data_IF_259377424066
#
_entry.id   IF_259377424066
#
_cell.length_a   1.000
_cell.length_b   1.000
_cell.length_c   1.000
_cell.angle_alpha   90.00
_cell.angle_beta   90.00
_cell.angle_gamma   90.00
#
_symmetry.space_group_name_H-M   'P 1'
#
loop_
_entity.id
_entity.type
_entity.pdbx_description
1 polymer ?
#
# COMPACT_ATOMS: atom_id res chain seq x y z
N UNK A 1 47.15 -49.27 50.52
CA UNK A 1 46.56 -48.51 49.50
C UNK A 1 45.65 -47.98 49.68
N UNK A 2 46.15 -46.55 50.50
CA UNK A 2 44.79 -45.85 51.16
C UNK A 2 43.57 -44.92 50.72
N UNK A 3 42.72 -45.24 51.54
CA UNK A 3 41.29 -44.74 50.82
C UNK A 3 41.58 -42.89 51.10
N UNK A 4 42.80 -42.54 51.12
CA UNK A 4 42.81 -40.87 50.75
C UNK A 4 43.18 -40.21 49.44
N UNK A 5 43.92 -41.48 48.14
CA UNK A 5 43.52 -41.54 46.95
C UNK A 5 42.34 -42.10 46.57
N UNK A 6 41.29 -42.51 47.03
CA UNK A 6 39.89 -42.23 46.64
C UNK A 6 39.26 -41.25 47.08
N UNK A 7 39.36 -40.50 47.93
CA UNK A 7 38.89 -39.19 47.94
C UNK A 7 39.50 -37.70 47.07
N UNK A 8 40.94 -38.14 46.48
CA UNK A 8 41.19 -37.19 46.36
C UNK A 8 40.89 -37.53 44.56
N UNK A 9 40.20 -38.55 44.20
CA UNK A 9 39.62 -38.74 42.67
C UNK A 9 38.09 -38.17 43.07
N UNK A 10 37.29 -37.62 43.65
CA UNK A 10 35.97 -36.78 43.52
C UNK A 10 35.93 -35.48 43.88
N UNK A 11 36.63 -34.87 44.16
CA UNK A 11 36.72 -33.42 44.03
C UNK A 11 37.12 -32.52 42.44
N UNK A 12 37.20 -33.61 41.46
CA UNK A 12 37.41 -33.02 40.16
C UNK A 12 36.23 -33.12 39.15
N UNK A 13 35.24 -33.33 39.53
CA UNK A 13 34.14 -33.16 38.99
C UNK A 13 32.61 -32.57 39.45
N UNK A 14 32.64 -31.30 40.06
CA UNK A 14 31.25 -30.32 40.02
C UNK A 14 31.87 -29.50 38.70
N UNK A 15 30.78 -29.52 38.08
CA UNK A 15 31.13 -28.00 36.99
C UNK A 15 30.46 -26.84 37.19
N UNK A 16 31.09 -26.12 37.11
CA UNK A 16 31.12 -24.83 36.78
C UNK A 16 29.21 -24.29 36.49
N UNK A 17 28.54 -24.91 36.87
CA UNK A 17 27.09 -25.26 36.09
C UNK A 17 26.61 -24.18 36.13
N UNK A 18 26.46 -23.27 37.83
CA UNK A 18 25.97 -22.45 38.12
C UNK A 18 26.58 -20.75 37.37
N UNK A 19 27.42 -20.96 37.12
CA UNK A 19 28.42 -19.60 36.41
C UNK A 19 27.47 -20.27 35.20
N UNK A 20 27.90 -20.91 34.50
CA UNK A 20 27.06 -20.79 32.86
C UNK A 20 25.63 -20.93 33.00
N UNK A 21 25.12 -21.50 34.17
CA UNK A 21 23.63 -21.18 33.80
C UNK A 21 23.45 -19.71 33.68
N UNK A 22 24.26 -18.93 35.04
CA UNK A 22 23.81 -17.40 34.94
C UNK A 22 24.39 -16.88 33.63
N UNK A 23 25.58 -17.18 33.17
CA UNK A 23 25.76 -16.52 31.60
C UNK A 23 24.84 -16.42 30.18
N UNK A 24 24.30 -18.03 30.69
CA UNK A 24 23.12 -18.46 29.40
C UNK A 24 21.85 -17.62 29.42
N UNK A 25 21.32 -17.51 30.97
CA UNK A 25 20.18 -16.43 31.47
C UNK A 25 20.90 -15.10 30.57
N UNK A 26 21.84 -14.60 30.84
CA UNK A 26 22.17 -13.47 30.77
C UNK A 26 21.93 -13.45 29.23
N UNK A 27 22.71 -13.76 28.48
CA UNK A 27 22.65 -14.20 26.69
C UNK A 27 20.66 -14.43 26.42
N UNK A 28 20.24 -14.87 26.76
CA UNK A 28 19.13 -15.04 26.79
C UNK A 28 18.29 -13.64 27.04
N UNK A 29 18.62 -13.16 28.07
CA UNK A 29 18.03 -11.61 28.59
C UNK A 29 18.90 -10.82 27.27
N UNK A 30 19.70 -10.47 27.09
CA UNK A 30 20.26 -9.89 26.05
C UNK A 30 19.32 -10.45 24.47
N UNK A 31 19.26 -11.51 24.29
CA UNK A 31 18.49 -11.41 22.65
C UNK A 31 16.95 -11.38 22.89
N UNK A 32 16.60 -11.62 24.30
CA UNK A 32 15.01 -10.56 24.38
C UNK A 32 15.26 -9.32 24.06
N UNK A 33 15.85 -8.97 25.28
CA UNK A 33 16.22 -7.23 24.79
C UNK A 33 16.24 -6.69 23.43
N UNK A 34 17.57 -7.41 22.42
CA UNK A 34 17.50 -6.95 21.39
C UNK A 34 15.77 -7.82 20.45
N UNK A 35 15.55 -8.43 20.46
CA UNK A 35 14.43 -8.41 19.90
C UNK A 35 13.34 -8.02 19.93
N UNK A 36 13.04 -7.16 21.77
CA UNK A 36 12.30 -6.51 21.83
C UNK A 36 12.79 -4.73 21.16
N UNK A 37 13.85 -4.52 21.21
CA UNK A 37 14.70 -3.46 20.16
C UNK A 37 14.03 -3.28 18.78
N UNK A 38 14.67 -4.61 18.19
CA UNK A 38 14.37 -4.71 16.52
C UNK A 38 12.85 -4.30 16.65
N UNK A 39 11.68 -5.21 17.12
CA UNK A 39 10.18 -5.23 17.21
C UNK A 39 10.05 -3.53 17.44
N UNK A 40 10.28 -3.25 18.68
CA UNK A 40 10.02 -1.68 18.31
C UNK A 40 10.57 -0.42 17.47
N UNK A 41 11.86 -0.64 17.08
CA UNK A 41 12.00 -0.35 15.83
C UNK A 41 11.74 -0.45 14.01
N UNK A 42 11.17 -1.57 14.17
CA UNK A 42 10.19 -1.90 13.07
C UNK A 42 8.83 -1.35 13.91
N UNK A 43 7.98 -1.07 14.47
CA UNK A 43 6.96 -0.84 14.59
C UNK A 43 6.89 0.96 14.23
N UNK A 44 7.91 1.38 14.65
CA UNK A 44 8.72 2.71 14.68
C UNK A 44 8.78 3.32 13.08
N UNK A 45 7.61 3.67 12.14
CA UNK A 45 7.87 4.26 11.04
C UNK A 45 8.35 5.77 11.46
N UNK A 46 9.50 6.49 10.73
CA UNK A 46 10.18 7.85 11.09
C UNK A 46 9.16 8.18 10.58
N UNK A 47 9.45 9.75 10.58
CA UNK A 47 8.96 10.85 9.63
C UNK A 47 9.66 10.99 8.36
N UNK A 48 11.10 11.13 8.19
CA UNK A 48 11.77 10.70 7.03
C UNK A 48 10.87 9.64 5.84
N UNK A 49 10.52 8.35 6.43
CA UNK A 49 10.31 7.26 5.87
C UNK A 49 9.10 7.76 5.49
N UNK A 50 8.14 8.27 6.25
CA UNK A 50 6.85 8.29 5.52
C UNK A 50 6.76 9.96 4.79
N UNK A 51 7.49 10.77 4.81
CA UNK A 51 8.11 11.96 3.91
C UNK A 51 8.50 11.08 2.31
N UNK A 52 9.21 9.76 2.75
CA UNK A 52 9.77 9.51 1.01
C UNK A 52 9.13 8.43 0.68
N UNK A 53 7.83 7.67 0.82
CA UNK A 53 6.70 7.27 0.63
C UNK A 53 5.58 7.98 0.19
N UNK A 54 5.62 9.43 1.08
CA UNK A 54 4.42 10.36 0.47
C UNK A 54 4.85 10.71 -0.84
N UNK A 55 6.07 11.31 -1.00
CA UNK A 55 6.92 11.36 -2.19
C UNK A 55 6.08 10.83 -3.43
N UNK A 56 7.03 9.67 -3.41
CA UNK A 56 6.54 8.52 -4.11
C UNK A 56 5.38 8.20 -4.64
N UNK A 57 4.14 8.94 -3.58
CA UNK A 57 2.31 8.44 -3.40
C UNK A 57 2.67 9.45 -4.45
N UNK A 58 3.01 10.33 -4.09
CA UNK A 58 2.32 11.52 -5.46
C UNK A 58 3.39 11.78 -6.68
N UNK A 59 4.09 11.25 -6.48
CA UNK A 59 4.76 10.94 -8.07
C UNK A 59 4.10 9.46 -8.92
N UNK A 60 3.28 8.82 -7.80
CA UNK A 60 2.34 7.32 -8.67
C UNK A 60 1.62 8.04 -9.16
N UNK A 61 0.32 9.51 -8.30
CA UNK A 61 -0.50 9.99 -8.51
C UNK A 61 -0.64 10.44 -9.94
N UNK A 62 0.34 11.50 -9.66
CA UNK A 62 1.03 12.24 -10.82
C UNK A 62 0.58 11.32 -12.21
N UNK A 63 1.55 10.55 -12.60
CA UNK A 63 1.22 9.29 -13.41
C UNK A 63 0.01 9.00 -13.91
N UNK A 64 -0.12 8.06 -12.73
CA UNK A 64 -2.09 8.03 -13.06
C UNK A 64 -2.93 9.21 -13.50
N UNK A 65 -2.68 10.19 -12.76
CA UNK A 65 -3.67 11.42 -13.02
C UNK A 65 -2.95 11.72 -14.81
N UNK A 66 -2.13 11.31 -15.34
CA UNK A 66 -1.49 11.74 -16.61
C UNK A 66 -2.27 10.74 -18.08
N UNK A 67 -2.43 9.51 -16.87
CA UNK A 67 -2.64 8.34 -18.27
C UNK A 67 -4.03 8.80 -18.28
N UNK A 68 -5.06 9.28 -17.55
CA UNK A 68 -6.03 9.83 -17.17
C UNK A 68 -6.62 10.48 -18.32
N UNK A 69 -5.46 11.35 -17.90
CA UNK A 69 -6.35 12.92 -19.35
C UNK A 69 -5.33 12.28 -20.37
N UNK A 70 -4.33 11.55 -20.50
CA UNK A 70 -4.60 10.46 -22.45
C UNK A 70 -5.80 9.90 -22.47
N UNK A 71 -6.52 9.13 -21.59
CA UNK A 71 -7.82 8.03 -22.00
C UNK A 71 -8.92 9.31 -22.29
N UNK A 72 -9.06 10.59 -21.31
CA UNK A 72 -10.03 11.48 -22.41
C UNK A 72 -9.78 12.49 -23.16
N UNK A 73 -8.33 12.06 -23.50
CA UNK A 73 -8.36 12.78 -24.92
C UNK A 73 -8.17 12.24 -26.18
N UNK A 74 -8.36 10.84 -25.59
CA UNK A 74 -8.61 9.83 -26.74
C UNK A 74 -10.62 9.44 -26.90
N UNK A 75 -10.77 9.66 -25.73
CA UNK A 75 -12.59 9.34 -25.66
C UNK A 75 -12.92 10.96 -26.50
N UNK A 76 -12.26 12.14 -26.06
CA UNK A 76 -12.90 13.19 -26.93
C UNK A 76 -12.63 12.91 -28.34
N UNK A 77 -11.65 12.78 -29.01
CA UNK A 77 -11.41 12.00 -30.32
C UNK A 77 -12.29 11.23 -31.08
N UNK A 78 -12.73 9.71 -30.40
CA UNK A 78 -13.70 9.02 -30.34
C UNK A 78 -14.77 9.43 -30.29
N UNK A 79 -15.21 10.05 -29.54
CA UNK A 79 -16.85 11.00 -29.82
C UNK A 79 -16.74 11.75 -30.47
N UNK A 80 -15.86 12.48 -30.84
CA UNK A 80 -16.15 13.37 -31.95
C UNK A 80 -16.23 12.70 -33.39
N UNK A 81 -15.32 11.58 -33.56
CA UNK A 81 -15.73 10.97 -34.80
C UNK A 81 -16.71 9.90 -34.98
N UNK A 82 -17.65 9.85 -33.76
CA UNK A 82 -18.91 8.92 -34.48
C UNK A 82 -20.28 10.00 -34.45
N UNK A 83 -20.28 10.86 -33.63
CA UNK A 83 -20.81 12.46 -34.10
C UNK A 83 -20.44 12.69 -35.69
N UNK A 84 -19.28 12.67 -36.33
CA UNK A 84 -18.79 12.98 -37.93
C UNK A 84 -19.95 11.91 -38.63
N UNK A 85 -19.92 10.71 -38.09
CA UNK A 85 -20.16 9.56 -38.89
C UNK A 85 -21.95 9.44 -37.87
N UNK A 86 -22.40 10.06 -37.82
CA UNK A 86 -23.62 9.98 -37.16
C UNK A 86 -24.10 8.29 -36.33
N UNK A 87 -23.01 7.73 -35.69
CA UNK A 87 -23.24 6.45 -35.19
C UNK A 87 -23.70 6.66 -34.00
N UNK A 88 -24.36 6.09 -33.02
CA UNK A 88 -24.59 5.69 -31.69
C UNK A 88 -23.87 5.54 -30.78
N UNK A 89 -23.06 6.32 -29.79
CA UNK A 89 -22.37 6.48 -28.50
C UNK A 89 -22.43 4.87 -28.06
N UNK A 90 -21.66 4.50 -27.69
CA UNK A 90 -22.05 2.89 -26.32
C UNK A 90 -22.79 3.61 -25.62
N UNK A 91 -23.91 3.07 -25.48
CA UNK A 91 -24.95 3.47 -23.79
C UNK A 91 -24.02 3.19 -22.13
N UNK A 92 -23.86 4.20 -21.93
CA UNK A 92 -23.46 4.31 -19.98
C UNK A 92 -24.10 3.38 -19.05
N UNK A 93 -25.25 3.77 -19.31
CA UNK A 93 -26.16 3.17 -18.42
C UNK A 93 -26.50 1.69 -17.88
N UNK A 94 -26.26 0.49 -18.93
CA UNK A 94 -26.94 -0.95 -19.29
C UNK A 94 -25.42 -1.51 -18.23
N UNK A 95 -24.51 -0.97 -18.10
CA UNK A 95 -23.24 -1.34 -17.89
C UNK A 95 -22.31 -1.12 -16.79
N UNK A 96 -22.77 0.19 -16.14
CA UNK A 96 -22.54 0.61 -14.92
C UNK A 96 -22.74 -0.07 -13.77
N UNK A 97 -24.17 -0.83 -14.02
CA UNK A 97 -24.46 -2.20 -13.34
C UNK A 97 -23.94 -3.22 -13.26
N UNK A 98 -23.00 -3.32 -13.86
CA UNK A 98 -22.75 -5.12 -14.72
C UNK A 98 -21.08 -5.00 -13.79
N UNK A 99 -20.46 -3.63 -14.00
CA UNK A 99 -19.12 -3.48 -13.86
C UNK A 99 -18.95 -3.63 -12.40
N UNK A 100 -20.26 -2.82 -11.15
CA UNK A 100 -20.36 -2.67 -10.29
C UNK A 100 -20.96 -3.97 -9.22
N UNK A 101 -20.85 -4.72 -9.75
CA UNK A 101 -21.75 -6.30 -9.63
C UNK A 101 -20.06 -7.18 -9.68
N UNK A 102 -19.61 -6.91 -10.27
CA UNK A 102 -18.36 -7.79 -10.52
C UNK A 102 -17.40 -6.74 -9.46
N UNK A 103 -17.34 -5.51 -9.29
CA UNK A 103 -16.02 -5.08 -8.64
C UNK A 103 -16.79 -5.26 -6.76
N UNK A 104 -17.69 -5.59 -6.38
CA UNK A 104 -18.95 -5.65 -5.18
C UNK A 104 -18.14 -7.05 -5.09
N UNK A 105 -17.87 -8.51 -6.03
CA UNK A 105 -17.54 -9.49 -5.07
C UNK A 105 -15.70 -9.45 -4.90
N UNK A 106 -14.58 -8.69 -5.44
CA UNK A 106 -13.37 -8.66 -5.62
C UNK A 106 -13.07 -7.74 -4.78
N UNK A 107 -13.73 -6.54 -4.48
CA UNK A 107 -13.37 -5.68 -3.59
C UNK A 107 -14.55 -5.03 -2.23
N UNK A 108 -14.31 -6.31 -1.55
CA UNK A 108 -15.19 -5.83 -0.41
C UNK A 108 -13.67 -4.50 0.44
N UNK A 109 -14.69 -3.53 0.46
CA UNK A 109 -13.04 -2.82 1.06
C UNK A 109 -12.29 -2.97 1.85
N UNK A 110 -11.01 -3.34 1.22
CA UNK A 110 -9.78 -3.36 2.68
C UNK A 110 -9.24 -1.86 2.18
N UNK A 111 -9.37 -1.13 3.08
CA UNK A 111 -9.05 0.00 3.91
C UNK A 111 -8.01 -0.89 3.55
N UNK A 112 -6.74 0.23 3.11
CA UNK A 112 -5.52 -0.26 3.24
C UNK A 112 -4.89 -0.21 4.58
N UNK A 113 -4.21 -1.04 5.19
CA UNK A 113 -3.47 -1.36 6.35
C UNK A 113 -3.29 -0.01 7.45
N UNK A 114 -3.26 1.27 6.63
CA UNK A 114 -2.87 2.43 6.86
C UNK A 114 -4.35 3.35 6.65
N UNK A 115 -4.85 3.45 6.03
CA UNK A 115 -6.68 3.74 5.79
C UNK A 115 -7.81 3.07 7.42
N UNK A 116 -7.31 1.74 7.61
CA UNK A 116 -7.79 0.90 8.73
C UNK A 116 -7.28 2.13 10.13
N UNK A 117 -5.80 2.00 10.01
CA UNK A 117 -5.34 2.40 11.09
C UNK A 117 -5.80 3.97 11.24
N UNK A 118 -5.94 4.85 10.16
CA UNK A 118 -6.10 6.33 10.31
C UNK A 118 -7.81 6.30 10.96
N UNK A 119 -8.59 5.05 10.28
CA UNK A 119 -10.35 5.03 10.69
C UNK A 119 -10.51 4.49 12.62
N UNK A 120 -9.32 3.89 12.80
CA UNK A 120 -9.14 3.57 14.22
C UNK A 120 -8.57 4.66 15.19
N UNK A 121 -7.46 5.36 14.46
CA UNK A 121 -7.21 6.32 15.40
C UNK A 121 -7.82 7.65 15.55
N UNK A 122 -8.70 7.78 14.54
CA UNK A 122 -9.70 9.03 14.70
C UNK A 122 -10.96 8.84 16.40
N UNK A 123 -10.84 7.94 16.52
CA UNK A 123 -11.65 7.19 17.75
C UNK A 123 -10.85 7.23 19.07
N UNK A 124 -9.83 7.60 19.10
CA UNK A 124 -8.82 7.87 20.33
C UNK A 124 -9.03 9.54 20.47
N UNK A 125 -9.45 9.90 21.42
CA UNK A 125 -9.76 10.86 22.08
C UNK A 125 -9.05 11.19 22.98
N UNK A 126 -7.38 11.07 23.47
CA UNK A 126 -6.97 10.88 24.24
C UNK A 126 -5.79 11.95 24.70
N UNK A 127 -6.24 13.40 25.39
CA UNK A 127 -5.67 14.15 25.88
C UNK A 127 -4.32 13.66 26.53
N UNK A 128 -3.25 13.32 25.31
CA UNK A 128 -2.13 13.70 26.39
C UNK A 128 -0.96 14.75 25.11
N UNK A 129 0.26 15.06 25.72
CA UNK A 129 0.86 16.23 25.12
C UNK A 129 2.18 15.48 24.79
N UNK A 130 1.34 15.21 23.39
CA UNK A 130 2.74 14.55 22.55
C UNK A 130 3.39 15.96 21.69
N UNK A 131 4.90 15.91 21.55
CA UNK A 131 5.58 16.74 20.99
C UNK A 131 5.14 16.45 19.60
N UNK A 132 5.64 17.91 18.95
CA UNK A 132 5.53 18.22 17.57
C UNK A 132 5.85 17.18 16.52
N UNK A 133 6.90 15.88 16.88
CA UNK A 133 7.50 15.09 15.79
C UNK A 133 6.42 14.10 15.91
N UNK A 134 4.65 13.51 16.86
CA UNK A 134 3.70 12.51 16.77
C UNK A 134 2.47 13.33 16.36
N UNK A 135 2.63 14.59 15.94
CA UNK A 135 1.84 15.41 14.98
C UNK A 135 2.04 15.36 13.36
N UNK A 136 3.65 15.44 14.15
CA UNK A 136 4.19 15.09 12.22
C UNK A 136 4.15 14.09 11.71
N UNK A 137 4.42 12.65 12.61
CA UNK A 137 3.87 11.73 11.66
C UNK A 137 2.46 11.71 11.61
N UNK A 138 1.70 12.10 12.44
CA UNK A 138 0.31 11.53 11.86
C UNK A 138 -0.20 12.47 10.88
N UNK A 139 0.23 13.27 10.82
CA UNK A 139 0.00 14.34 9.54
C UNK A 139 0.26 13.96 8.20
N UNK A 140 1.69 13.30 8.27
CA UNK A 140 2.28 12.58 7.23
C UNK A 140 1.39 11.33 6.89
N UNK A 141 1.23 10.59 7.30
CA UNK A 141 0.03 9.44 7.62
C UNK A 141 -1.38 9.85 6.43
N UNK A 142 -1.65 11.00 7.36
CA UNK A 142 -2.91 11.41 6.77
C UNK A 142 -3.16 11.98 5.38
N UNK A 143 -1.65 12.56 5.08
CA UNK A 143 -1.58 13.07 3.73
C UNK A 143 -1.31 11.83 2.86
N UNK A 144 -0.71 10.56 3.36
CA UNK A 144 -0.16 9.40 2.45
C UNK A 144 -1.48 8.74 1.77
N UNK A 145 -2.32 8.23 3.44
CA UNK A 145 -3.58 8.06 2.75
C UNK A 145 -4.08 8.97 2.10
N UNK A 146 -4.64 9.83 2.08
CA UNK A 146 -5.47 10.48 1.12
C UNK A 146 -4.71 10.48 -0.48
N UNK A 147 -3.25 10.96 -0.72
CA UNK A 147 -2.60 10.84 -1.97
C UNK A 147 -2.98 9.80 -2.20
N UNK A 148 -2.70 8.47 -1.57
CA UNK A 148 -3.24 6.96 -2.21
C UNK A 148 -4.74 6.66 -2.63
N UNK A 149 -5.71 7.05 -1.78
CA UNK A 149 -6.97 6.78 -1.80
C UNK A 149 -7.11 7.69 -3.52
N UNK A 150 -6.79 9.18 -3.48
CA UNK A 150 -6.98 9.94 -4.48
C UNK A 150 -6.43 9.10 -5.70
N UNK A 151 -4.94 8.54 -6.01
CA UNK A 151 -4.26 8.22 -7.17
C UNK A 151 -5.29 6.68 -7.75
N UNK A 152 -5.85 5.68 -6.60
CA UNK A 152 -6.77 5.09 -6.72
C UNK A 152 -8.22 5.15 -7.13
N UNK A 153 -8.52 6.08 -6.83
CA UNK A 153 -9.79 6.52 -7.69
C UNK A 153 -9.78 7.33 -8.94
N UNK A 154 -8.71 7.83 -9.27
CA UNK A 154 -7.87 8.63 -10.78
C UNK A 154 -8.14 6.79 -11.49
N UNK A 155 -6.96 5.95 -10.99
CA UNK A 155 -6.68 4.72 -11.80
C UNK A 155 -8.09 4.13 -11.99
N UNK A 156 -9.45 4.12 -11.14
CA UNK A 156 -10.31 3.65 -11.48
C UNK A 156 -11.52 4.05 -12.80
N UNK A 157 -11.27 5.37 -12.88
CA UNK A 157 -11.39 6.33 -13.86
C UNK A 157 -11.13 6.48 -14.90
N UNK A 158 -9.49 6.08 -14.93
CA UNK A 158 -8.66 5.95 -15.74
C UNK A 158 -9.43 4.38 -17.13
N UNK A 159 -9.19 3.27 -15.55
CA UNK A 159 -9.93 2.26 -16.65
C UNK A 159 -11.14 2.10 -17.18
N UNK A 160 -12.15 2.56 -16.38
CA UNK A 160 -13.35 2.98 -16.78
C UNK A 160 -13.20 3.63 -18.23
N UNK A 161 -12.58 4.45 -18.33
CA UNK A 161 -12.31 5.26 -19.46
C UNK A 161 -11.74 4.74 -20.45
N UNK A 162 -10.97 3.66 -20.46
CA UNK A 162 -10.02 3.16 -21.43
C UNK A 162 -11.65 2.17 -21.95
N UNK A 163 -11.90 1.28 -21.21
CA UNK A 163 -12.90 0.06 -21.56
C UNK A 163 -13.97 0.76 -22.59
N UNK A 164 -14.30 2.09 -22.41
CA UNK A 164 -15.32 2.84 -22.93
C UNK A 164 -14.67 2.91 -24.35
N UNK A 165 -13.20 3.53 -24.37
CA UNK A 165 -12.67 3.97 -25.41
C UNK A 165 -12.00 2.63 -26.45
N UNK A 166 -11.92 1.57 -25.96
CA UNK A 166 -11.57 0.38 -26.55
C UNK A 166 -12.93 -0.33 -27.21
N UNK A 167 -14.18 -0.24 -26.70
CA UNK A 167 -15.48 -0.56 -27.64
C UNK A 167 -15.88 0.46 -28.32
N UNK A 168 -15.81 1.90 -28.48
CA UNK A 168 -15.50 2.65 -29.16
C UNK A 168 -14.97 2.44 -30.35
N UNK A 169 -13.70 1.68 -30.35
CA UNK A 169 -12.76 1.71 -31.44
C UNK A 169 -13.37 0.18 -32.31
N UNK A 170 -13.90 -0.85 -31.11
CA UNK A 170 -14.58 -2.18 -31.65
C UNK A 170 -15.59 -1.97 -32.88
N UNK A 171 -16.41 -0.68 -32.32
CA UNK A 171 -18.07 -0.44 -33.20
C UNK A 171 -17.30 0.60 -34.37
N UNK A 172 -16.33 1.23 -34.26
CA UNK A 172 -15.36 2.18 -35.42
C UNK A 172 -14.93 1.07 -36.49
N UNK A 173 -14.46 -0.33 -35.88
CA UNK A 173 -13.76 -1.46 -36.65
C UNK A 173 -14.91 -2.13 -37.45
N UNK A 174 -16.31 -2.00 -36.66
CA UNK A 174 -17.29 -2.99 -37.02
C UNK A 174 -17.99 -2.28 -38.44
N UNK A 175 -17.79 -0.93 -38.11
CA UNK A 175 -18.47 -0.29 -39.08
C UNK A 175 -17.11 0.21 -40.48
N UNK A 176 -16.14 -0.51 -40.30
CA UNK A 176 -15.45 -0.10 -41.43
C UNK A 176 -14.25 0.87 -42.03
N UNK A 177 -14.44 1.18 -40.49
CA UNK A 177 -13.29 2.58 -40.03
C UNK A 177 -12.03 1.91 -39.84
N UNK A 178 -10.77 2.11 -40.34
CA UNK A 178 -9.40 1.47 -39.82
C UNK A 178 -8.79 3.10 -39.00
N UNK A 179 -8.42 2.61 -37.79
CA UNK A 179 -7.72 3.32 -37.04
C UNK A 179 -7.56 5.07 -36.58
N UNK A 180 -8.07 5.80 -35.81
CA UNK A 180 -7.80 6.86 -35.40
C UNK A 180 -6.31 6.71 -34.57
N UNK A 181 -5.43 7.69 -35.21
CA UNK A 181 -4.31 7.86 -34.24
C UNK A 181 -4.15 7.70 -33.00
N UNK A 182 -3.48 7.25 -32.20
CA UNK A 182 -3.93 7.54 -30.92
C UNK A 182 -3.30 9.18 -30.29
N UNK A 183 -3.77 9.72 -29.48
CA UNK A 183 -3.52 10.69 -29.02
C UNK A 183 -2.19 10.96 -28.83
N UNK A 184 -1.54 12.36 -29.60
CA UNK A 184 -0.17 12.59 -28.96
C UNK A 184 0.12 12.83 -27.55
N UNK A 185 0.73 12.28 -26.85
CA UNK A 185 1.63 12.85 -25.93
C UNK A 185 1.78 14.00 -25.36
N UNK A 186 1.12 14.53 -24.55
CA UNK A 186 2.02 16.07 -24.28
C UNK A 186 3.20 16.01 -23.66
#
# INVERSE_FOLDING_TARGET
>A
MSSEQQQQQQQEQEPNNANTHNEFNAIIGRLKTAAKSDQADFNAISAEELQERLRKSRQIGFNVQASLEIEQARKRQLVETFLKREMKLPNTEDEEEKEEEKEKAGEKGVLSPLEASLAAANDTNDNDAGGDEDDEISRLKKQLAASQLDARKSLQIAKKTRAMCDRMVEMLKESGVEQLEPPKSI
#
